data_IF_119067792846
#
_entry.id   IF_119067792846
#
_cell.length_a   1.000
_cell.length_b   1.000
_cell.length_c   1.000
_cell.angle_alpha   90.00
_cell.angle_beta   90.00
_cell.angle_gamma   90.00
#
_symmetry.space_group_name_H-M   'P 1'
#
loop_
_entity.id
_entity.type
_entity.pdbx_description
1 polymer ?
#
# COMPACT_ATOMS: atom_id res chain seq x y z
N UNK A 1 -18.08 -30.59 -0.27
CA UNK A 1 -19.41 -30.39 -0.77
C UNK A 1 -19.78 -29.21 -0.82
N UNK A 2 -19.61 -28.98 -2.55
CA UNK A 2 -19.47 -27.50 -2.66
C UNK A 2 -20.79 -26.81 -3.07
N UNK A 3 -21.58 -25.42 -2.18
CA UNK A 3 -22.68 -24.79 -2.38
C UNK A 3 -22.31 -23.91 -3.31
N UNK A 4 -23.46 -24.20 -4.60
CA UNK A 4 -23.07 -23.63 -5.83
C UNK A 4 -24.63 -22.98 -6.17
N UNK A 5 -24.51 -21.68 -5.31
CA UNK A 5 -25.99 -20.64 -5.74
C UNK A 5 -26.03 -20.77 -7.15
N UNK A 6 -27.53 -21.41 -7.71
CA UNK A 6 -27.60 -21.29 -9.17
C UNK A 6 -28.36 -20.16 -9.85
N UNK A 7 -28.59 -19.01 -9.24
CA UNK A 7 -29.58 -18.42 -9.04
C UNK A 7 -29.03 -16.80 -9.62
N UNK A 8 -27.56 -16.35 -9.52
CA UNK A 8 -27.34 -14.91 -10.07
C UNK A 8 -25.77 -15.01 -10.08
N UNK A 9 -25.70 -14.39 -11.30
CA UNK A 9 -24.32 -14.10 -12.18
C UNK A 9 -23.86 -12.34 -12.33
N UNK A 10 -24.00 -11.80 -11.18
CA UNK A 10 -24.07 -10.64 -10.97
C UNK A 10 -22.63 -10.53 -10.97
N UNK A 11 -22.26 -9.84 -12.21
CA UNK A 11 -20.39 -9.65 -12.62
C UNK A 11 -20.87 -8.32 -13.13
N UNK A 12 -20.26 -7.04 -11.99
CA UNK A 12 -20.60 -5.76 -12.52
C UNK A 12 -19.25 -5.34 -12.74
N UNK A 13 -19.16 -4.72 -14.55
CA UNK A 13 -17.95 -4.07 -14.22
C UNK A 13 -18.08 -2.64 -13.66
N UNK A 14 -16.60 -1.96 -13.02
CA UNK A 14 -16.75 -1.05 -12.47
C UNK A 14 -15.42 -0.42 -12.73
N UNK A 15 -15.73 0.91 -13.28
CA UNK A 15 -14.37 1.91 -13.93
C UNK A 15 -14.36 2.68 -13.06
N UNK A 16 -12.66 2.04 -12.36
CA UNK A 16 -11.93 2.56 -11.42
C UNK A 16 -10.85 3.84 -12.14
N UNK A 17 -11.45 5.26 -11.66
CA UNK A 17 -10.54 6.27 -12.44
C UNK A 17 -9.13 6.37 -10.77
N UNK A 18 -8.30 5.65 -11.72
CA UNK A 18 -6.88 5.88 -11.03
C UNK A 18 -6.09 7.20 -10.88
N UNK A 19 -5.52 7.93 -9.51
CA UNK A 19 -5.32 9.14 -9.40
C UNK A 19 -4.56 9.29 -10.47
N UNK A 20 -3.79 8.66 -11.54
CA UNK A 20 -3.35 9.01 -12.52
C UNK A 20 -4.39 9.39 -14.09
N UNK A 21 -5.51 9.61 -13.61
CA UNK A 21 -7.08 9.63 -14.58
C UNK A 21 -7.42 9.27 -15.57
N UNK A 22 -6.37 7.61 -15.23
CA UNK A 22 -6.43 6.50 -16.04
C UNK A 22 -7.16 5.30 -15.60
N UNK A 23 -8.60 5.50 -16.51
CA UNK A 23 -9.82 4.48 -16.51
C UNK A 23 -9.22 3.15 -16.13
N UNK A 24 -8.93 2.36 -14.80
CA UNK A 24 -8.75 0.89 -15.25
C UNK A 24 -10.33 -0.05 -14.69
N UNK A 25 -10.62 -0.35 -16.14
CA UNK A 25 -12.05 -1.53 -16.00
C UNK A 25 -11.32 -3.02 -15.25
N UNK A 26 -11.78 -2.94 -14.20
CA UNK A 26 -11.82 -4.11 -12.89
C UNK A 26 -12.98 -5.50 -13.06
N UNK A 27 -12.98 -6.32 -13.21
CA UNK A 27 -14.14 -7.16 -12.97
C UNK A 27 -14.04 -7.66 -11.27
N UNK A 28 -14.30 -6.96 -10.55
CA UNK A 28 -14.62 -7.08 -9.46
C UNK A 28 -16.21 -7.96 -9.11
N UNK A 29 -16.11 -9.52 -8.19
CA UNK A 29 -17.16 -10.49 -8.47
C UNK A 29 -17.66 -9.51 -7.12
N UNK A 30 -18.90 -8.71 -7.09
CA UNK A 30 -19.69 -8.37 -6.21
C UNK A 30 -20.16 -9.80 -5.20
N UNK A 31 -19.87 -9.88 -3.90
CA UNK A 31 -20.40 -10.91 -3.08
C UNK A 31 -21.70 -10.75 -2.62
N UNK A 32 -22.36 -9.95 -2.54
CA UNK A 32 -23.48 -9.25 -1.92
C UNK A 32 -24.30 -9.44 -3.37
N UNK A 33 -25.53 -10.46 -3.33
CA UNK A 33 -27.10 -10.13 -3.52
C UNK A 33 -27.95 -9.68 -2.99
N UNK A 34 -28.48 -8.59 -3.66
CA UNK A 34 -29.72 -7.67 -2.93
C UNK A 34 -30.93 -8.18 -2.60
N UNK A 35 -30.86 -9.97 -2.98
CA UNK A 35 -32.04 -10.26 -2.71
C UNK A 35 -32.08 -11.50 -1.67
N UNK A 36 -30.95 -11.73 -1.12
CA UNK A 36 -30.69 -12.65 -0.29
C UNK A 36 -30.08 -12.55 0.91
N UNK A 37 -29.43 -11.33 1.36
CA UNK A 37 -28.46 -11.46 2.98
C UNK A 37 -27.22 -11.69 3.07
N UNK A 38 -26.88 -13.31 2.04
CA UNK A 38 -26.12 -13.31 2.59
C UNK A 38 -24.27 -13.26 1.37
N UNK A 39 -23.28 -12.25 1.95
CA UNK A 39 -22.17 -12.59 1.12
C UNK A 39 -21.52 -11.71 2.20
N UNK A 40 -20.40 -12.74 2.88
CA UNK A 40 -19.09 -11.62 3.08
C UNK A 40 -17.80 -11.08 2.37
N UNK A 41 -18.14 -10.09 2.55
CA UNK A 41 -17.55 -8.76 1.98
C UNK A 41 -15.74 -9.65 2.04
N UNK A 42 -14.93 -9.96 1.23
CA UNK A 42 -13.68 -9.96 1.34
C UNK A 42 -13.28 -8.45 0.23
N UNK A 43 -13.10 -7.42 0.92
CA UNK A 43 -12.91 -6.62 0.42
C UNK A 43 -11.35 -6.57 -0.16
N UNK A 44 -11.41 -6.06 -1.81
CA UNK A 44 -10.13 -6.35 -2.38
C UNK A 44 -9.93 -4.81 -1.93
N UNK A 45 -9.01 -4.78 -0.86
CA UNK A 45 -8.66 -3.19 -0.35
C UNK A 45 -7.38 -2.92 -1.42
N UNK A 46 -7.76 -1.97 -2.70
CA UNK A 46 -7.02 -1.61 -3.00
C UNK A 46 -6.28 -0.31 -1.96
N UNK A 47 -5.44 -0.81 -1.70
CA UNK A 47 -4.44 -0.12 -0.38
C UNK A 47 -3.79 1.34 -1.66
N UNK A 48 -4.08 2.43 -1.18
CA UNK A 48 -3.88 3.49 -1.56
C UNK A 48 -2.62 4.27 -1.31
N UNK A 49 -2.13 5.20 -2.03
CA UNK A 49 -0.26 5.65 -1.19
C UNK A 49 -0.86 6.44 -0.36
N UNK A 50 -1.75 7.19 0.23
CA UNK A 50 -2.44 7.59 1.73
C UNK A 50 -2.43 6.45 2.33
N UNK A 51 -3.04 5.43 1.98
CA UNK A 51 -3.10 4.29 3.15
C UNK A 51 -1.86 3.89 3.59
N UNK A 52 -0.83 3.64 2.88
CA UNK A 52 0.39 3.15 3.32
C UNK A 52 1.11 4.46 3.91
N UNK A 53 1.11 5.84 3.52
CA UNK A 53 2.02 6.85 4.39
C UNK A 53 1.42 6.95 5.90
N UNK A 54 -0.06 6.88 5.89
CA UNK A 54 -0.16 6.78 7.12
C UNK A 54 0.15 5.90 8.33
N UNK A 55 0.55 4.58 7.76
CA UNK A 55 0.68 3.54 8.79
C UNK A 55 2.54 3.85 9.23
N UNK A 56 2.05 3.66 10.56
CA UNK A 56 3.52 4.11 11.67
C UNK A 56 4.86 3.01 11.20
N UNK A 57 5.25 2.94 10.03
CA UNK A 57 6.76 2.58 9.62
C UNK A 57 7.43 2.98 10.67
N UNK A 58 9.01 2.08 10.98
CA UNK A 58 9.55 2.47 11.75
C UNK A 58 10.74 2.85 11.36
N UNK A 59 11.24 3.45 11.48
CA UNK A 59 12.53 4.33 11.27
C UNK A 59 13.72 4.50 12.02
N UNK A 60 14.55 3.76 11.79
CA UNK A 60 15.86 3.47 12.53
C UNK A 60 17.02 4.61 11.79
N UNK A 61 17.48 5.57 12.55
CA UNK A 61 18.32 6.60 12.92
C UNK A 61 19.69 6.11 13.60
N UNK A 62 20.66 5.91 12.53
CA UNK A 62 21.97 5.61 13.47
C UNK A 62 23.75 6.41 12.59
N UNK A 63 24.31 6.75 13.57
CA UNK A 63 25.68 7.52 13.02
C UNK A 63 26.53 7.07 11.72
N UNK A 64 26.93 7.47 10.63
CA UNK A 64 27.91 6.89 10.12
C UNK A 64 28.92 6.89 9.96
N UNK A 65 29.91 5.66 10.10
CA UNK A 65 31.59 5.86 10.31
C UNK A 65 32.12 6.81 9.31
N UNK A 66 31.87 7.67 8.20
CA UNK A 66 31.89 8.56 7.17
C UNK A 66 31.68 9.56 7.80
N UNK A 67 31.08 9.83 8.56
CA UNK A 67 30.05 11.46 8.88
C UNK A 67 28.88 11.26 8.94
N UNK A 68 27.90 11.69 10.10
CA UNK A 68 26.74 12.56 9.55
C UNK A 68 25.57 10.99 10.08
N UNK A 69 24.43 11.34 9.58
CA UNK A 69 23.37 10.13 9.89
C UNK A 69 22.99 9.25 9.01
N UNK A 70 22.84 7.72 8.62
CA UNK A 70 21.76 7.38 7.98
C UNK A 70 20.41 6.87 8.89
N UNK A 71 19.81 6.90 7.65
CA UNK A 71 18.05 6.92 8.06
C UNK A 71 17.83 5.40 7.33
N UNK A 72 16.89 4.59 7.57
CA UNK A 72 16.72 3.31 7.30
C UNK A 72 15.12 3.09 7.49
N UNK A 73 14.65 2.05 6.73
CA UNK A 73 12.73 1.73 7.11
C UNK A 73 13.34 0.47 6.74
N UNK A 74 13.78 -0.68 7.84
CA UNK A 74 13.90 -1.94 8.08
C UNK A 74 12.73 -2.60 7.38
N UNK A 75 11.19 -1.88 7.50
CA UNK A 75 10.22 -2.79 6.59
C UNK A 75 10.03 -2.39 5.06
N UNK A 76 10.77 -1.29 4.50
CA UNK A 76 10.70 -1.14 2.92
C UNK A 76 11.99 -1.60 2.60
N UNK A 77 12.64 -2.72 2.33
CA UNK A 77 13.44 -3.25 1.98
C UNK A 77 14.53 -2.11 0.67
N UNK A 78 15.34 -1.44 0.67
CA UNK A 78 16.32 -0.53 0.23
C UNK A 78 16.09 0.88 -0.01
N UNK A 79 14.82 1.57 1.10
CA UNK A 79 14.36 2.31 1.48
C UNK A 79 15.56 3.17 2.53
N UNK A 80 16.52 4.13 2.27
CA UNK A 80 17.17 4.31 3.14
C UNK A 80 18.20 6.00 2.53
N UNK A 81 18.19 6.79 3.54
CA UNK A 81 18.76 7.60 3.21
C UNK A 81 20.26 8.40 4.06
N UNK A 82 21.03 9.20 3.76
CA UNK A 82 22.12 9.83 4.56
C UNK A 82 22.01 11.30 4.51
N UNK A 83 21.90 12.20 5.77
CA UNK A 83 22.30 13.40 5.98
C UNK A 83 23.64 13.99 6.64
N UNK A 84 24.07 15.14 6.67
CA UNK A 84 24.84 15.44 7.83
C UNK A 84 24.51 15.82 9.19
N UNK A 85 23.47 16.00 9.64
CA UNK A 85 22.24 16.06 10.59
C UNK A 85 21.13 15.32 10.59
N UNK A 86 20.89 14.84 12.23
CA UNK A 86 19.41 14.51 12.60
C UNK A 86 17.86 15.02 11.83
N UNK A 87 17.86 15.85 12.07
CA UNK A 87 17.21 16.72 11.15
C UNK A 87 16.92 16.34 10.02
N UNK A 88 17.68 16.82 9.45
CA UNK A 88 17.59 16.57 7.93
C UNK A 88 17.16 15.68 7.12
N UNK A 89 18.25 14.02 7.92
CA UNK A 89 17.91 12.75 7.90
C UNK A 89 16.72 12.15 7.96
N UNK A 90 16.27 12.63 9.18
CA UNK A 90 14.76 12.67 9.41
C UNK A 90 13.18 12.86 8.29
N UNK A 91 13.73 14.31 7.43
CA UNK A 91 13.19 14.89 6.81
C UNK A 91 13.47 13.62 5.24
N UNK A 92 14.52 13.79 4.82
CA UNK A 92 14.84 13.26 3.43
C UNK A 92 14.52 12.00 3.77
N UNK A 93 14.48 10.85 5.14
CA UNK A 93 13.84 9.59 5.15
C UNK A 93 12.11 9.56 4.70
N UNK A 94 11.57 10.75 5.13
CA UNK A 94 9.93 10.87 5.22
C UNK A 94 9.79 10.86 3.11
N UNK A 95 10.35 11.51 2.55
CA UNK A 95 10.63 11.85 0.88
C UNK A 95 11.35 10.56 0.67
N UNK A 96 11.68 10.08 1.43
CA UNK A 96 12.41 9.06 0.67
C UNK A 96 11.49 7.58 0.33
N UNK A 97 10.26 7.50 1.65
CA UNK A 97 9.32 6.95 2.25
C UNK A 97 8.06 6.75 0.99
N UNK A 98 8.07 8.18 0.63
CA UNK A 98 7.00 8.40 -0.26
C UNK A 98 7.01 8.20 -1.96
N UNK A 99 8.51 8.60 -1.94
CA UNK A 99 8.85 7.81 -3.52
C UNK A 99 8.84 6.54 -3.32
N UNK A 100 9.06 5.53 -2.64
CA UNK A 100 9.23 4.08 -2.54
C UNK A 100 8.04 3.53 -2.45
N UNK A 101 6.79 3.94 -1.86
CA UNK A 101 5.74 3.65 -2.13
C UNK A 101 5.49 3.92 -3.24
N UNK A 102 5.57 5.26 -4.09
CA UNK A 102 4.66 5.37 -5.27
C UNK A 102 5.44 4.76 -6.33
N UNK A 103 6.10 4.73 -6.37
CA UNK A 103 7.40 3.53 -7.18
C UNK A 103 6.41 2.12 -6.91
N UNK A 104 6.54 1.69 -5.95
CA UNK A 104 5.69 0.44 -5.86
C UNK A 104 4.73 -0.28 -6.03
N UNK A 105 3.41 1.19 -6.17
CA UNK A 105 2.32 0.93 -6.71
C UNK A 105 2.46 1.35 -7.89
N UNK A 106 2.83 1.98 -8.84
CA UNK A 106 3.03 2.15 -10.07
C UNK A 106 3.56 1.00 -10.14
N UNK A 107 4.74 0.13 -10.49
CA UNK A 107 5.25 -1.38 -10.66
C UNK A 107 4.32 -2.67 -10.12
N UNK A 108 3.13 -2.17 -9.33
CA UNK A 108 2.28 -3.35 -8.79
C UNK A 108 2.91 -4.15 -8.20
N UNK A 109 3.94 -3.48 -7.31
CA UNK A 109 4.64 -4.77 -6.18
C UNK A 109 3.89 -4.95 -5.07
N UNK A 110 4.42 -6.01 -4.28
CA UNK A 110 3.54 -5.78 -2.69
C UNK A 110 4.65 -4.81 -1.78
N UNK A 111 3.75 -3.86 -1.02
CA UNK A 111 4.16 -3.24 -0.44
C UNK A 111 4.01 -3.85 0.78
N UNK A 112 5.04 -4.21 2.32
CA UNK A 112 4.70 -4.99 3.57
C UNK A 112 4.48 -3.50 4.07
N UNK A 113 3.56 -4.40 5.28
CA UNK A 113 2.66 -3.58 5.89
C UNK A 113 3.64 -3.18 7.57
N UNK A 114 3.63 -2.61 8.57
CA UNK A 114 4.55 -2.12 9.31
C UNK A 114 4.14 -3.59 10.72
N UNK A 115 4.84 -3.92 11.09
CA UNK A 115 4.60 -5.02 12.29
C UNK A 115 4.16 -4.53 13.39
N UNK A 116 2.86 -4.88 13.74
CA UNK A 116 2.41 -4.05 15.15
C UNK A 116 3.38 -5.06 16.36
N UNK A 117 4.11 -4.20 16.73
CA UNK A 117 4.24 -4.04 18.06
C UNK A 117 3.71 -3.74 19.46
#
# INVERSE_FOLDING_TARGET
>A
MIYKCKKCSCISKIEIINIDGKVSSQEIKYGYCANCGHGQLEELTLKTFEYYMSLPYKIVIYPASEGGYVAELPELPGCLTQGDSWQDTFEMIQDAKAAWIDIALQNNKDIPEPSKS
#
